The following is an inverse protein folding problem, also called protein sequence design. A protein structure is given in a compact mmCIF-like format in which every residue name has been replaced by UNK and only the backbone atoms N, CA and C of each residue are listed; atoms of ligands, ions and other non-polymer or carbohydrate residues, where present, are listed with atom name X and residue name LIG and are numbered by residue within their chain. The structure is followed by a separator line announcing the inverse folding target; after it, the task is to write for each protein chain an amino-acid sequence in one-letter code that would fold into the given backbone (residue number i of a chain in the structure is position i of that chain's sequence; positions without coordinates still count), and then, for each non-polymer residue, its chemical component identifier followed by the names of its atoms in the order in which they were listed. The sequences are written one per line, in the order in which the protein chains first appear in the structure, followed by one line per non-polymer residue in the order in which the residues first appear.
data_IF_286701477022
#
_entry.id   IF_286701477022
#
_cell.length_a   1.000
_cell.length_b   1.000
_cell.length_c   1.000
_cell.angle_alpha   90.00
_cell.angle_beta   90.00
_cell.angle_gamma   90.00
#
_symmetry.space_group_name_H-M   'P 1'
#
loop_
_entity.id
_entity.type
_entity.pdbx_description
1 polymer ?
#
# COMPACT_ATOMS: atom_id res chain seq x y z
N UNK A 1 -31.26 -31.11 11.03
CA UNK A 1 -30.99 -30.33 10.24
C UNK A 1 -30.93 -28.56 9.74
N UNK A 2 -32.59 -28.57 9.74
CA UNK A 2 -32.98 -27.04 9.96
C UNK A 2 -32.93 -26.51 11.47
N UNK A 3 -32.50 -26.71 12.63
CA UNK A 3 -32.39 -25.78 13.42
C UNK A 3 -30.83 -25.56 13.64
N UNK A 4 -29.84 -26.21 12.91
CA UNK A 4 -28.28 -25.97 12.93
C UNK A 4 -28.18 -25.05 11.25
N UNK A 5 -29.29 -24.87 10.30
CA UNK A 5 -29.17 -23.83 9.23
C UNK A 5 -30.07 -22.82 9.77
N UNK A 6 -30.69 -22.60 10.73
CA UNK A 6 -31.45 -21.43 11.43
C UNK A 6 -30.63 -20.56 11.67
N UNK A 7 -29.85 -21.75 13.19
CA UNK A 7 -28.56 -20.91 13.91
C UNK A 7 -27.51 -19.81 13.31
N UNK A 8 -27.20 -20.75 12.03
CA UNK A 8 -26.38 -20.54 11.35
C UNK A 8 -26.66 -19.49 10.60
N UNK A 9 -27.85 -19.21 9.79
CA UNK A 9 -28.12 -17.90 9.34
C UNK A 9 -28.05 -16.52 9.83
N UNK A 10 -28.95 -17.15 11.60
CA UNK A 10 -29.07 -15.79 12.62
C UNK A 10 -27.83 -15.23 12.79
N UNK A 11 -26.62 -16.11 12.98
CA UNK A 11 -25.19 -15.61 13.10
C UNK A 11 -24.75 -14.77 11.92
N UNK A 12 -24.94 -15.37 11.08
CA UNK A 12 -24.61 -14.63 10.05
C UNK A 12 -25.31 -13.25 9.64
N UNK A 13 -26.59 -13.76 9.73
CA UNK A 13 -27.20 -12.09 9.98
C UNK A 13 -27.19 -11.14 10.92
N UNK A 14 -26.67 -11.24 11.91
CA UNK A 14 -26.38 -10.90 12.77
C UNK A 14 -24.63 -9.87 12.93
N UNK A 15 -23.97 -10.88 12.27
CA UNK A 15 -22.79 -10.26 11.87
C UNK A 15 -22.72 -9.53 10.87
N UNK A 16 -23.62 -10.08 9.38
CA UNK A 16 -23.77 -8.67 8.47
C UNK A 16 -24.27 -7.28 9.11
N UNK A 17 -25.08 -7.54 9.99
CA UNK A 17 -25.88 -6.28 10.50
C UNK A 17 -24.55 -5.27 10.99
N UNK A 18 -23.83 -6.02 11.97
CA UNK A 18 -23.28 -5.25 12.98
C UNK A 18 -21.95 -4.38 12.22
N UNK A 19 -21.65 -5.04 10.82
CA UNK A 19 -20.75 -4.16 9.76
C UNK A 19 -21.50 -3.69 8.82
N UNK A 20 -22.63 -3.72 8.66
CA UNK A 20 -23.34 -2.59 7.80
C UNK A 20 -24.30 -1.60 8.60
N UNK A 21 -24.29 -1.93 9.98
CA UNK A 21 -25.20 -1.18 10.75
C UNK A 21 -23.73 0.76 11.14
N UNK A 22 -22.73 0.78 10.83
CA UNK A 22 -22.04 1.92 11.44
C UNK A 22 -22.28 2.70 9.75
N UNK A 23 -21.94 1.92 8.40
CA UNK A 23 -22.30 2.58 7.46
C UNK A 23 -23.58 3.24 7.12
N UNK A 24 -24.78 2.41 7.87
CA UNK A 24 -26.09 3.07 7.56
C UNK A 24 -26.09 4.36 8.33
N UNK A 25 -25.59 4.38 9.67
CA UNK A 25 -24.89 5.41 10.44
C UNK A 25 -25.09 6.54 9.99
N UNK A 26 -23.54 6.26 9.21
CA UNK A 26 -22.80 7.53 8.58
C UNK A 26 -23.85 7.78 7.39
N UNK A 27 -24.14 6.81 6.24
CA UNK A 27 -24.96 7.51 5.55
C UNK A 27 -26.55 8.24 6.05
N UNK A 28 -27.27 7.72 7.35
CA UNK A 28 -28.16 8.90 7.61
C UNK A 28 -27.62 9.94 7.79
N UNK A 29 -26.39 10.40 7.69
CA UNK A 29 -26.04 12.08 8.41
C UNK A 29 -26.80 12.36 6.98
N UNK A 30 -27.01 12.49 6.00
CA UNK A 30 -27.77 13.36 4.83
C UNK A 30 -29.15 13.44 4.90
N UNK A 31 -29.69 13.02 6.31
CA UNK A 31 -31.24 12.93 6.87
C UNK A 31 -31.45 14.36 7.67
N UNK A 32 -29.98 14.62 7.92
CA UNK A 32 -29.83 16.06 8.75
C UNK A 32 -30.32 17.58 8.24
N UNK A 33 -30.37 18.46 8.51
CA UNK A 33 -30.51 19.74 8.03
C UNK A 33 -29.01 20.02 7.47
N UNK A 34 -28.74 20.78 5.88
CA UNK A 34 -27.45 21.03 5.84
C UNK A 34 -26.83 21.63 6.86
N UNK A 35 -25.82 21.84 7.10
CA UNK A 35 -25.04 23.07 7.85
C UNK A 35 -24.66 23.89 7.00
N UNK A 36 -24.40 25.02 7.33
CA UNK A 36 -23.96 26.26 6.62
C UNK A 36 -22.33 25.62 6.39
N UNK A 37 -21.83 25.02 7.44
CA UNK A 37 -19.99 24.61 7.61
C UNK A 37 -19.99 23.60 6.61
N UNK A 38 -21.50 22.33 6.25
CA UNK A 38 -20.88 21.62 5.09
C UNK A 38 -21.46 21.99 3.28
N UNK A 39 -22.08 23.21 3.41
CA UNK A 39 -21.93 24.26 2.17
C UNK A 39 -20.54 24.75 2.24
N UNK A 40 -20.05 25.01 2.95
CA UNK A 40 -18.74 26.19 2.83
C UNK A 40 -17.52 24.30 2.48
N UNK A 41 -17.39 23.55 3.24
CA UNK A 41 -16.76 22.22 2.70
C UNK A 41 -17.15 22.02 1.45
N UNK A 42 -18.35 21.62 0.71
CA UNK A 42 -18.81 21.67 -0.79
C UNK A 42 -17.76 22.56 -1.22
N UNK A 43 -18.22 23.84 -1.36
CA UNK A 43 -17.89 24.91 -1.99
C UNK A 43 -16.54 24.41 -2.47
N UNK A 44 -15.41 25.02 -1.39
CA UNK A 44 -14.16 25.20 -1.30
C UNK A 44 -13.34 23.91 -0.89
N UNK A 45 -13.67 23.62 -0.41
CA UNK A 45 -12.25 22.07 -0.19
C UNK A 45 -12.63 20.69 -0.85
N UNK A 46 -14.17 20.24 -0.64
CA UNK A 46 -14.43 19.07 -1.47
C UNK A 46 -13.69 18.79 -3.24
N UNK A 47 -13.87 20.30 -4.01
CA UNK A 47 -12.90 20.17 -5.43
C UNK A 47 -11.56 19.54 -5.27
N UNK A 48 -10.69 20.01 -3.76
CA UNK A 48 -9.79 19.75 -3.79
C UNK A 48 -9.29 18.40 -3.39
N UNK A 49 -10.17 17.88 -2.33
CA UNK A 49 -10.39 16.86 -1.51
C UNK A 49 -10.07 15.55 -2.77
N UNK A 50 -11.41 15.63 -3.90
CA UNK A 50 -10.89 14.75 -5.03
C UNK A 50 -10.42 14.62 -5.85
N UNK A 51 -9.75 16.16 -6.26
CA UNK A 51 -8.69 16.00 -7.26
C UNK A 51 -7.24 15.65 -6.42
N UNK A 52 -7.31 15.68 -5.33
CA UNK A 52 -6.11 15.36 -4.77
C UNK A 52 -6.07 13.50 -4.42
N UNK A 53 -6.70 12.98 -3.85
CA UNK A 53 -7.43 11.75 -3.45
C UNK A 53 -6.84 11.12 -5.16
N UNK A 54 -7.56 11.56 -5.82
CA UNK A 54 -7.81 10.96 -7.25
C UNK A 54 -6.35 11.13 -8.23
N UNK A 55 -5.61 11.70 -7.76
CA UNK A 55 -4.17 12.29 -8.29
C UNK A 55 -3.06 11.10 -7.57
N UNK A 56 -3.90 11.12 -6.09
CA UNK A 56 -3.03 9.64 -5.19
C UNK A 56 -3.12 8.47 -5.82
N UNK A 57 -4.86 8.36 -6.09
CA UNK A 57 -4.92 6.84 -5.95
C UNK A 57 -4.23 6.71 -7.34
N UNK A 58 -4.40 7.02 -8.45
CA UNK A 58 -3.84 7.21 -9.59
C UNK A 58 -2.25 6.92 -9.58
N UNK A 59 -1.79 7.82 -9.15
CA UNK A 59 -0.61 8.03 -9.01
C UNK A 59 0.00 6.63 -8.54
N UNK A 60 -0.05 6.12 -7.44
CA UNK A 60 -0.05 4.94 -6.25
C UNK A 60 -0.43 3.82 -7.35
N UNK A 61 -1.89 3.78 -7.68
CA UNK A 61 -2.16 2.18 -8.44
C UNK A 61 -0.97 2.23 -9.57
N UNK A 62 -0.70 2.89 -9.97
CA UNK A 62 -0.26 2.95 -11.68
C UNK A 62 1.31 2.47 -10.85
N UNK A 63 2.05 3.17 -9.84
CA UNK A 63 3.57 2.68 -9.44
C UNK A 63 3.25 1.35 -8.85
N UNK A 64 2.78 1.33 -7.97
CA UNK A 64 2.25 0.15 -7.21
C UNK A 64 2.36 -1.42 -8.21
N UNK A 65 1.13 -1.24 -9.28
CA UNK A 65 1.10 -2.13 -10.00
C UNK A 65 2.12 -2.47 -11.06
N UNK A 66 3.06 -1.20 -11.23
CA UNK A 66 4.00 -1.33 -12.39
C UNK A 66 5.35 -2.18 -11.75
N UNK A 67 5.99 -1.33 -10.20
CA UNK A 67 6.89 -1.50 -9.41
C UNK A 67 6.43 -3.78 -8.81
N UNK A 68 5.08 -3.70 -8.43
CA UNK A 68 5.46 -4.62 -7.79
C UNK A 68 5.03 -6.62 -8.97
N UNK A 69 4.53 -5.80 -9.59
CA UNK A 69 4.38 -6.92 -11.34
C UNK A 69 5.55 -6.79 -11.35
N UNK A 70 6.84 -6.10 -11.66
CA UNK A 70 7.91 -6.15 -12.31
C UNK A 70 9.05 -6.94 -11.57
N UNK A 71 9.03 -6.38 -10.26
CA UNK A 71 9.60 -7.37 -8.94
C UNK A 71 9.29 -8.55 -8.89
N UNK A 72 7.84 -8.78 -9.18
CA UNK A 72 7.35 -10.47 -9.01
C UNK A 72 7.68 -11.12 -10.36
N UNK A 73 7.88 -11.02 -11.56
CA UNK A 73 8.37 -10.95 -12.60
C UNK A 73 9.82 -11.38 -12.53
N UNK A 74 10.62 -10.95 -12.08
CA UNK A 74 12.03 -11.02 -12.27
C UNK A 74 12.38 -12.10 -11.19
N UNK A 75 11.86 -12.43 -9.85
CA UNK A 75 12.21 -13.03 -8.92
C UNK A 75 11.54 -14.55 -9.37
N UNK A 76 10.54 -14.46 -9.73
CA UNK A 76 9.87 -16.29 -10.44
C UNK A 76 10.90 -16.35 -11.93
N UNK A 77 10.58 -15.35 -12.66
CA UNK A 77 11.07 -15.44 -13.59
C UNK A 77 12.32 -15.41 -14.32
N UNK A 78 13.22 -14.99 -13.42
CA UNK A 78 14.56 -15.06 -14.11
C UNK A 78 15.51 -15.48 -12.68
N UNK A 79 16.86 -15.63 -12.92
CA UNK A 79 17.74 -16.32 -12.09
C UNK A 79 18.82 -14.81 -12.44
N UNK A 80 19.53 -14.12 -11.05
CA UNK A 80 20.44 -13.79 -10.97
C UNK A 80 20.68 -13.51 -9.42
N UNK A 81 21.80 -13.13 -9.28
CA UNK A 81 22.57 -13.01 -7.84
C UNK A 81 21.67 -12.27 -6.41
N UNK A 82 21.65 -13.64 -6.14
CA UNK A 82 20.67 -12.97 -4.63
C UNK A 82 19.20 -13.06 -4.66
N UNK A 83 18.77 -13.63 -6.02
CA UNK A 83 17.69 -13.76 -5.80
C UNK A 83 16.88 -14.45 -4.74
N UNK A 84 17.56 -15.54 -3.97
CA UNK A 84 16.76 -16.63 -3.45
C UNK A 84 16.26 -15.55 -2.34
N UNK A 85 17.13 -15.13 -1.23
CA UNK A 85 16.96 -13.85 -0.40
C UNK A 85 16.02 -12.85 -0.27
N UNK A 86 16.15 -11.98 -1.49
CA UNK A 86 15.62 -11.42 -1.91
C UNK A 86 14.14 -11.01 -2.34
N UNK A 87 13.80 -12.54 -2.58
CA UNK A 87 12.44 -12.96 -3.05
C UNK A 87 11.97 -12.69 -1.80
N UNK A 88 12.38 -13.04 -0.50
CA UNK A 88 11.87 -12.96 0.94
C UNK A 88 12.34 -11.57 0.96
N UNK A 89 13.22 -11.23 1.50
CA UNK A 89 13.11 -9.58 1.53
C UNK A 89 12.64 -8.57 1.31
N UNK A 90 11.34 -8.84 -0.25
CA UNK A 90 10.68 -7.45 -1.08
C UNK A 90 9.11 -7.98 -0.04
N UNK A 91 8.84 -8.72 1.09
CA UNK A 91 7.84 -9.19 2.09
C UNK A 91 8.15 -8.34 3.21
N UNK A 92 9.59 -7.93 3.66
CA UNK A 92 9.78 -6.68 4.49
C UNK A 92 8.87 -5.41 5.04
N UNK A 93 9.14 -4.68 4.14
CA UNK A 93 8.28 -3.55 3.89
C UNK A 93 7.00 -3.82 4.59
N UNK A 94 6.13 -5.16 4.75
CA UNK A 94 4.82 -5.11 5.54
C UNK A 94 5.17 -4.83 6.94
N UNK A 95 6.24 -5.07 7.88
CA UNK A 95 6.50 -5.02 8.65
C UNK A 95 6.73 -3.06 9.74
N UNK A 96 6.89 -2.56 8.11
CA UNK A 96 7.05 -1.10 8.95
C UNK A 96 5.45 -0.43 8.26
N UNK A 97 5.03 0.25 9.72
CA UNK A 97 3.84 1.17 9.50
C UNK A 97 4.18 1.60 8.79
N UNK A 98 2.85 2.77 7.38
CA UNK A 98 3.18 3.52 6.52
C UNK A 98 3.85 5.06 6.56
N UNK A 99 3.06 5.17 8.13
CA UNK A 99 3.54 6.40 8.46
C UNK A 99 4.70 6.80 9.37
N UNK A 100 5.33 5.23 9.85
CA UNK A 100 6.98 5.22 9.56
C UNK A 100 7.30 5.91 8.89
N UNK A 101 7.74 5.10 8.06
CA UNK A 101 8.44 5.62 6.48
C UNK A 101 8.25 6.72 6.30
N UNK A 102 7.01 7.19 5.97
CA UNK A 102 6.45 8.86 5.89
C UNK A 102 7.62 9.77 6.75
N UNK A 103 7.23 9.26 8.02
CA UNK A 103 8.41 10.43 9.04
C UNK A 103 9.90 10.09 8.95
N UNK A 104 10.17 9.08 8.40
CA UNK A 104 11.59 8.97 7.97
C UNK A 104 11.94 9.98 6.90
N UNK A 105 11.36 9.45 5.90
CA UNK A 105 11.65 10.07 4.67
C UNK A 105 11.43 11.68 4.11
N UNK A 106 10.56 11.99 5.34
CA UNK A 106 10.54 13.68 5.88
C UNK A 106 11.57 13.88 6.77
N UNK A 107 11.80 13.40 7.84
CA UNK A 107 13.43 13.64 8.40
C UNK A 107 14.50 13.88 8.12
N UNK A 108 14.79 12.88 6.82
CA UNK A 108 15.90 12.81 5.80
C UNK A 108 15.95 13.77 5.02
N UNK A 109 14.83 13.50 4.24
CA UNK A 109 14.81 14.60 2.69
C UNK A 109 13.96 16.04 3.40
N UNK A 110 13.76 16.50 4.84
CA UNK A 110 13.65 18.07 4.97
C UNK A 110 14.86 19.03 4.71
N UNK A 111 14.46 20.31 4.46
CA UNK A 111 15.09 21.21 4.52
C UNK A 111 16.49 21.13 5.43
N UNK A 112 16.44 20.38 6.26
CA UNK A 112 17.54 20.73 7.51
C UNK A 112 18.07 19.16 7.52
N UNK A 113 17.43 17.96 6.72
CA UNK A 113 17.80 16.92 6.58
C UNK A 113 19.27 16.23 6.03
N UNK A 114 19.51 15.26 6.51
CA UNK A 114 21.16 15.39 6.14
C UNK A 114 21.16 15.14 4.67
N UNK A 115 20.14 14.59 3.61
CA UNK A 115 19.98 14.10 2.30
C UNK A 115 19.86 15.76 1.90
N UNK A 116 19.36 16.63 1.89
CA UNK A 116 19.52 17.82 1.09
C UNK A 116 20.22 18.58 1.84
N UNK A 117 21.07 18.62 3.35
CA UNK A 117 22.71 18.94 3.48
C UNK A 117 23.33 18.92 2.61
N UNK A 118 23.62 17.39 2.31
CA UNK A 118 24.48 16.87 1.68
C UNK A 118 24.39 17.16 -0.02
N UNK A 119 22.96 17.19 -0.74
CA UNK A 119 22.75 17.70 -1.61
C UNK A 119 23.57 18.86 -2.00
N UNK A 120 23.13 20.20 -1.11
CA UNK A 120 23.71 21.29 -1.35
C UNK A 120 25.17 21.49 -1.01
N UNK A 121 25.69 20.86 -0.39
CA UNK A 121 27.16 21.10 0.38
C UNK A 121 28.36 20.66 -0.93
N UNK A 122 27.98 19.49 -1.26
CA UNK A 122 28.59 18.83 -2.29
C UNK A 122 28.45 18.69 -4.03
N UNK A 123 26.65 19.08 -4.01
CA UNK A 123 26.73 19.16 -5.37
C UNK A 123 26.02 20.22 -6.08
N UNK A 124 25.93 21.37 -5.15
CA UNK A 124 25.10 22.63 -5.35
C UNK A 124 23.73 22.66 -5.63
N UNK A 125 23.27 21.50 -5.22
CA UNK A 125 21.63 21.27 -6.03
C UNK A 125 20.76 22.15 -4.71
N UNK A 126 19.82 22.59 -5.25
CA UNK A 126 19.15 24.08 -4.57
C UNK A 126 18.27 23.12 -3.50
N UNK A 127 18.26 23.61 -2.81
CA UNK A 127 16.95 22.91 -1.42
C UNK A 127 15.42 22.94 -2.05
N UNK A 128 14.88 21.51 -1.98
CA UNK A 128 13.36 21.41 -2.41
C UNK A 128 12.46 21.53 -1.18
N UNK A 129 11.39 21.36 -1.26
CA UNK A 129 10.73 21.52 -0.06
C UNK A 129 9.41 19.86 -0.44
N UNK A 130 10.19 18.84 0.16
CA UNK A 130 9.37 17.21 0.20
C UNK A 130 8.07 17.22 0.03
N UNK A 131 7.70 18.06 0.62
CA UNK A 131 6.35 18.55 1.09
C UNK A 131 5.46 19.03 -0.20
N UNK A 132 6.16 19.63 -1.40
CA UNK A 132 5.50 20.53 -1.94
C UNK A 132 4.99 19.28 -3.10
N UNK A 133 3.72 19.46 -3.35
CA UNK A 133 3.43 18.60 -5.05
C UNK A 133 2.64 17.16 -4.47
N UNK A 134 2.65 16.11 -5.56
CA UNK A 134 2.31 15.19 -4.88
C UNK A 134 3.32 14.26 -5.04
N UNK A 135 4.32 14.40 -5.21
CA UNK A 135 5.55 13.08 -6.06
C UNK A 135 6.04 12.30 -4.84
N UNK A 136 6.69 13.06 -3.54
CA UNK A 136 6.85 12.07 -2.82
C UNK A 136 6.34 11.15 -2.05
N UNK A 137 4.76 11.72 -1.50
CA UNK A 137 3.69 10.96 -1.15
C UNK A 137 3.55 10.00 -1.73
N UNK A 138 3.11 10.16 -3.10
CA UNK A 138 3.01 9.02 -3.95
C UNK A 138 4.25 8.00 -3.73
N UNK A 139 5.45 8.60 -4.21
CA UNK A 139 6.67 7.64 -4.03
C UNK A 139 6.64 6.84 -2.84
N UNK A 140 6.51 7.45 -1.40
CA UNK A 140 6.35 6.67 0.01
C UNK A 140 5.29 5.60 0.06
N UNK A 141 4.40 6.14 -0.78
CA UNK A 141 3.06 4.90 -0.23
C UNK A 141 3.77 3.56 -1.69
N UNK A 142 3.94 4.28 -2.97
CA UNK A 142 4.44 2.94 -3.36
C UNK A 142 5.75 2.11 -3.12
N UNK A 143 6.54 2.28 -2.24
CA UNK A 143 7.39 1.84 -1.50
C UNK A 143 6.71 1.31 -0.20
N UNK A 144 5.78 1.66 -0.11
CA UNK A 144 5.45 1.10 1.24
C UNK A 144 4.36 -0.13 0.77
N UNK A 145 3.68 -0.01 -0.21
CA UNK A 145 2.30 -0.66 -0.80
C UNK A 145 2.68 -1.47 -1.61
N UNK A 146 3.77 -1.82 -3.03
CA UNK A 146 3.90 -2.58 -3.69
C UNK A 146 4.23 -3.70 -3.16
N UNK A 147 4.46 -4.56 -1.69
CA UNK A 147 4.41 -5.62 -1.77
C UNK A 147 2.65 -6.19 -1.94
N UNK A 148 1.71 -5.69 -1.84
CA UNK A 148 0.67 -6.34 -2.52
C UNK A 148 0.28 -6.62 -3.24
N UNK A 149 0.67 -5.94 -4.23
CA UNK A 149 0.96 -6.41 -5.67
C UNK A 149 2.07 -7.45 -6.07
N UNK A 150 3.21 -7.18 -5.41
CA UNK A 150 4.23 -7.77 -5.53
C UNK A 150 3.51 -9.36 -5.65
N UNK A 151 2.99 -9.53 -3.75
CA UNK A 151 2.99 -11.35 -3.27
C UNK A 151 1.67 -11.65 -4.70
N UNK A 152 0.87 -11.11 -4.73
CA UNK A 152 -0.37 -11.24 -5.69
C UNK A 152 0.41 -11.87 -7.05
N UNK A 153 0.79 -10.57 -7.52
CA UNK A 153 1.61 -11.51 -9.22
C UNK A 153 2.36 -12.63 -8.43
N UNK A 154 3.14 -12.87 -7.89
CA UNK A 154 4.29 -13.42 -7.70
C UNK A 154 3.67 -15.00 -7.10
N UNK A 155 2.55 -14.80 -6.86
CA UNK A 155 1.60 -16.06 -6.82
C UNK A 155 1.04 -16.99 -7.87
N UNK A 156 0.43 -15.24 -9.05
CA UNK A 156 0.27 -15.27 -9.95
C UNK A 156 0.94 -16.69 -11.05
N UNK A 157 2.41 -16.07 -11.23
CA UNK A 157 3.15 -16.15 -11.97
C UNK A 157 3.95 -17.63 -11.93
N UNK A 158 4.10 -17.84 -10.42
CA UNK A 158 4.53 -19.38 -10.17
C UNK A 158 3.41 -20.38 -10.14
N UNK A 159 2.32 -20.05 -10.66
CA UNK A 159 1.30 -21.03 -11.15
C UNK A 159 1.10 -20.92 -12.39
N UNK A 160 1.80 -20.14 -13.37
CA UNK A 160 1.73 -20.05 -14.96
C UNK A 160 2.44 -21.21 -15.52
N UNK A 161 1.51 -22.04 -16.25
CA UNK A 161 2.22 -23.38 -17.27
C UNK A 161 3.38 -23.23 -17.83
N UNK A 162 4.34 -23.57 -17.32
CA UNK A 162 5.58 -23.84 -18.19
C UNK A 162 5.07 -23.97 -19.85
N UNK A 163 4.73 -24.98 -20.22
CA UNK A 163 4.48 -25.13 -21.58
C UNK A 163 3.74 -23.86 -22.26
N UNK A 164 3.26 -22.87 -21.75
CA UNK A 164 2.63 -21.89 -22.00
C UNK A 164 4.48 -20.67 -23.07
N UNK A 165 4.72 -20.19 -21.51
CA UNK A 165 6.10 -19.66 -22.04
C UNK A 165 7.03 -20.68 -22.82
N UNK A 166 7.26 -21.84 -22.92
CA UNK A 166 8.15 -22.85 -23.45
C UNK A 166 7.78 -22.50 -24.75
N UNK A 167 6.57 -22.45 -24.99
CA UNK A 167 5.81 -22.43 -26.55
C UNK A 167 6.59 -20.84 -27.12
N UNK A 168 5.70 -20.47 -26.52
CA UNK A 168 6.49 -18.84 -26.93
C UNK A 168 7.69 -18.74 -27.32
N UNK A 169 8.46 -19.33 -26.21
CA UNK A 169 10.37 -19.32 -26.67
C UNK A 169 10.49 -19.87 -28.17
N UNK A 170 9.97 -21.17 -28.15
CA UNK A 170 9.90 -21.56 -29.46
C UNK A 170 9.65 -21.26 -30.50
N UNK A 171 8.33 -20.65 -30.20
CA UNK A 171 8.19 -19.29 -31.32
C UNK A 171 9.42 -18.04 -31.55
N UNK A 172 10.11 -18.02 -30.78
CA UNK A 172 11.26 -16.90 -31.28
C UNK A 172 10.80 -16.26 -30.07
N UNK A 173 10.08 -15.70 -29.50
CA UNK A 173 9.33 -14.91 -28.67
C UNK A 173 10.71 -14.40 -27.52
N UNK A 174 10.81 -12.70 -27.60
CA UNK A 174 12.52 -12.56 -26.72
C UNK A 174 10.99 -12.24 -25.36
N UNK A 175 11.89 -12.39 -23.90
CA UNK A 175 11.84 -12.83 -22.80
C UNK A 175 10.93 -11.36 -22.16
N UNK A 176 10.88 -9.98 -23.04
CA UNK A 176 9.84 -8.79 -22.84
C UNK A 176 8.85 -9.37 -23.53
N UNK A 177 8.79 -9.84 -24.60
CA UNK A 177 7.48 -9.88 -25.40
C UNK A 177 6.67 -11.65 -24.10
N UNK A 178 7.24 -12.34 -23.99
CA UNK A 178 6.49 -13.16 -22.92
C UNK A 178 5.96 -12.65 -21.98
N UNK A 179 6.87 -11.25 -20.91
CA UNK A 179 6.10 -10.76 -20.21
C UNK A 179 4.72 -10.02 -20.34
N UNK A 180 4.92 -9.19 -21.46
CA UNK A 180 3.34 -8.34 -21.79
C UNK A 180 2.74 -9.13 -22.39
N UNK A 181 2.71 -10.26 -23.37
CA UNK A 181 1.87 -10.89 -23.82
C UNK A 181 1.39 -12.31 -23.63
N UNK A 182 2.05 -12.58 -22.53
CA UNK A 182 1.68 -13.90 -22.01
C UNK A 182 1.79 -13.65 -20.58
N UNK A 183 2.52 -13.39 -20.02
CA UNK A 183 2.71 -13.37 -18.37
C UNK A 183 1.76 -12.44 -17.45
N UNK A 184 1.67 -11.04 -18.03
CA UNK A 184 0.95 -10.17 -17.50
C UNK A 184 -0.47 -10.64 -17.98
N UNK A 185 -0.94 -10.73 -18.94
CA UNK A 185 -2.63 -11.07 -19.01
C UNK A 185 -2.56 -11.73 -18.20
N UNK A 186 -2.31 -13.28 -18.22
CA UNK A 186 -2.65 -14.30 -17.27
C UNK A 186 -2.73 -13.94 -15.76
N UNK A 187 -1.81 -12.91 -15.32
CA UNK A 187 -1.74 -12.43 -13.72
C UNK A 187 -2.51 -10.96 -13.47
N UNK A 188 -3.46 -10.55 -14.71
CA UNK A 188 -4.15 -9.67 -14.49
C UNK A 188 -5.24 -9.96 -13.69
N UNK A 189 -5.63 -10.82 -13.25
CA UNK A 189 -6.89 -10.90 -12.43
C UNK A 189 -6.03 -10.72 -10.65
N UNK A 190 -4.55 -11.16 -10.56
CA UNK A 190 -3.96 -11.52 -9.62
C UNK A 190 -3.51 -9.80 -8.94
N UNK A 191 -2.86 -9.12 -10.02
CA UNK A 191 -2.52 -7.84 -10.25
C UNK A 191 -3.83 -7.16 -9.89
N UNK A 192 -4.57 -7.31 -10.46
CA UNK A 192 -6.26 -6.03 -10.26
C UNK A 192 -6.53 -6.24 -7.95
N UNK A 193 -6.38 -7.70 -7.99
CA UNK A 193 -7.00 -8.00 -6.41
C UNK A 193 -5.70 -7.13 -5.75
N UNK A 194 -4.53 -7.49 -5.48
CA UNK A 194 -3.44 -6.34 -5.03
C UNK A 194 -3.41 -5.07 -5.10
N UNK A 195 -3.62 -4.25 -6.66
CA UNK A 195 -4.03 -3.17 -6.77
C UNK A 195 -4.98 -2.51 -6.01
N UNK A 196 -6.20 -3.30 -5.59
CA UNK A 196 -7.46 -3.22 -4.69
C UNK A 196 -6.84 -2.84 -3.74
N UNK A 197 -6.77 -3.95 -3.35
CA UNK A 197 -6.16 -3.54 -1.43
C UNK A 197 -5.55 -2.42 -1.45
N UNK A 198 -4.34 -2.26 -2.37
CA UNK A 198 -3.13 -1.07 -2.11
C UNK A 198 -4.32 0.14 -2.51
N UNK A 199 -5.02 0.49 -2.89
CA UNK A 199 -5.81 1.65 -3.51
C UNK A 199 -6.67 1.34 -2.13
N UNK A 200 -6.88 0.67 -1.44
CA UNK A 200 -7.75 0.34 0.09
C UNK A 200 -7.03 0.98 1.04
N UNK A 201 -5.94 0.59 0.86
CA UNK A 201 -5.35 0.86 2.42
C UNK A 201 -4.54 2.40 2.11
N UNK A 202 -4.73 3.17 0.58
CA UNK A 202 -4.03 4.37 0.47
C UNK A 202 -5.52 5.05 1.18
N UNK A 203 -6.94 4.78 0.43
CA UNK A 203 -7.76 5.73 1.03
C UNK A 203 -8.01 5.72 2.02
N UNK A 204 -7.67 4.92 3.04
CA UNK A 204 -7.79 4.68 4.62
C UNK A 204 -6.78 5.47 4.98
N UNK A 205 -5.71 5.78 4.56
CA UNK A 205 -4.69 5.84 5.41
C UNK A 205 -4.82 7.56 5.95
N UNK A 206 -4.56 7.93 7.39
CA UNK A 206 -4.21 9.25 7.67
C UNK A 206 -3.08 9.59 7.88
N UNK A 207 -2.03 9.01 8.65
CA UNK A 207 -0.62 8.96 9.44
C UNK A 207 0.10 9.48 7.82
N UNK A 208 0.33 8.66 7.02
CA UNK A 208 1.28 9.62 5.46
C UNK A 208 1.05 10.85 5.56
N UNK A 209 -0.69 10.82 5.03
CA UNK A 209 -1.50 12.24 4.32
C UNK A 209 -1.11 13.52 5.33
N UNK A 210 -1.28 13.20 6.64
CA UNK A 210 -1.54 14.14 7.54
C UNK A 210 0.01 14.95 7.64
N UNK A 211 1.09 13.99 7.84
CA UNK A 211 2.64 13.75 7.81
C UNK A 211 3.14 14.71 6.88
N UNK A 212 2.78 14.69 5.92
CA UNK A 212 3.01 15.50 4.29
C UNK A 212 1.96 16.47 4.28
N UNK A 213 0.74 16.80 5.45
CA UNK A 213 0.38 17.97 5.10
C UNK A 213 -0.77 17.85 3.49
N UNK A 214 -0.93 16.47 3.43
CA UNK A 214 -1.87 16.56 2.05
C UNK A 214 -3.05 16.22 2.31
N UNK A 215 -3.86 17.22 1.68
CA UNK A 215 -5.33 17.52 1.58
C UNK A 215 -5.90 15.74 1.25
N UNK A 216 -6.58 15.13 1.77
CA UNK A 216 -7.57 13.89 1.63
C UNK A 216 -8.86 13.66 2.56
N UNK A 217 -9.77 12.88 1.68
CA UNK A 217 -10.66 12.75 2.83
C UNK A 217 -10.70 12.47 4.27
N UNK A 218 -9.58 11.57 4.66
CA UNK A 218 -9.19 11.29 5.90
C UNK A 218 -8.52 12.78 7.00
N UNK A 219 -7.78 13.08 5.52
CA UNK A 219 -7.66 14.55 6.65
C UNK A 219 -8.80 15.59 6.84
N UNK A 220 -9.49 15.38 5.95
CA UNK A 220 -10.69 16.40 5.97
C UNK A 220 -11.73 15.77 7.10
N UNK A 221 -12.22 14.82 7.08
CA UNK A 221 -12.47 14.25 7.94
C UNK A 221 -12.59 14.32 9.30
N UNK A 222 -11.18 14.22 10.01
CA UNK A 222 -10.32 14.38 11.05
C UNK A 222 -10.67 16.01 11.57
N UNK A 223 -10.09 17.29 10.41
CA UNK A 223 -10.49 18.23 10.63
C UNK A 223 -12.47 18.85 11.10
N UNK A 224 -12.87 17.91 10.92
CA UNK A 224 -14.24 18.20 10.59
C UNK A 224 -14.75 18.06 11.98
N UNK A 225 -14.12 17.10 12.24
CA UNK A 225 -14.40 16.20 13.64
C UNK A 225 -13.69 17.21 14.82
N UNK A 226 -12.61 17.23 14.67
CA UNK A 226 -11.52 17.73 15.90
C UNK A 226 -11.45 19.09 15.65
N UNK A 227 -11.34 20.24 14.61
CA UNK A 227 -11.28 21.17 14.17
C UNK A 227 -12.62 22.01 14.76
N UNK A 228 -13.17 21.47 14.01
CA UNK A 228 -14.64 22.06 13.43
C UNK A 228 -15.95 21.74 14.69
N UNK A 229 -15.41 20.47 15.37
CA UNK A 229 -16.38 20.03 16.41
C UNK A 229 -17.39 19.67 15.52
N UNK A 230 -17.63 19.43 14.35
CA UNK A 230 -18.98 18.74 13.61
C UNK A 230 -18.95 16.95 13.11
N UNK A 231 -19.54 16.73 13.88
CA UNK A 231 -19.93 15.18 13.79
C UNK A 231 -20.05 15.05 12.33
N UNK A 232 -21.45 15.97 12.11
CA UNK A 232 -22.60 16.01 11.25
C UNK A 232 -21.38 15.58 9.17
N UNK A 233 -20.67 17.00 9.78
CA UNK A 233 -20.11 17.18 8.16
C UNK A 233 -19.02 15.73 8.08
N UNK A 234 -18.35 15.34 9.53
CA UNK A 234 -17.33 14.26 9.18
C UNK A 234 -17.82 12.97 8.80
N UNK A 235 -19.30 12.95 8.96
CA UNK A 235 -20.06 11.50 8.95
C UNK A 235 -20.38 11.78 7.24
N UNK A 236 -20.68 13.04 7.00
CA UNK A 236 -21.08 13.27 5.30
C UNK A 236 -19.71 13.17 4.60
N UNK A 237 -18.60 13.80 4.80
CA UNK A 237 -17.44 13.11 3.98
C UNK A 237 -16.89 12.13 4.21
N UNK A 238 -17.32 11.45 5.41
CA UNK A 238 -17.00 9.88 5.23
C UNK A 238 -17.67 8.91 4.62
N UNK A 239 -19.31 9.29 4.63
CA UNK A 239 -19.82 8.64 3.88
C UNK A 239 -19.58 8.84 2.16
N UNK A 240 -19.18 9.55 1.94
CA UNK A 240 -18.41 9.87 0.20
C UNK A 240 -17.03 8.93 0.26
N UNK A 241 -16.19 8.97 1.21
CA UNK A 241 -15.07 7.99 0.92
C UNK A 241 -15.87 6.57 1.32
N UNK A 242 -16.81 6.07 1.44
CA UNK A 242 -16.87 4.96 1.89
C UNK A 242 -17.76 4.52 0.02
N UNK A 243 -18.59 5.58 -0.51
CA UNK A 243 -18.89 5.12 -1.67
C UNK A 243 -17.63 4.83 -2.56
N UNK A 244 -16.67 6.21 -2.69
CA UNK A 244 -15.80 5.82 -3.33
C UNK A 244 -14.96 4.12 -3.32
N UNK A 245 -14.89 3.80 -1.49
CA UNK A 245 -14.50 2.27 -1.64
C UNK A 245 -15.35 1.27 -2.76
N UNK A 246 -16.47 1.23 -2.36
CA UNK A 246 -17.56 0.50 -3.17
C UNK A 246 -17.43 1.10 -4.47
N UNK A 247 -17.24 2.17 -5.16
CA UNK A 247 -16.66 2.17 -6.82
C UNK A 247 -15.11 1.61 -7.08
N UNK A 248 -14.79 1.41 -5.78
CA UNK A 248 -13.08 0.67 -5.83
C UNK A 248 -13.13 -0.90 -6.66
N UNK A 249 -14.34 -1.45 -5.47
CA UNK A 249 -14.44 -2.78 -4.83
C UNK A 249 -15.04 -2.96 -6.98
N UNK A 250 -16.45 -2.53 -7.21
CA UNK A 250 -17.09 -2.36 -8.59
C UNK A 250 -16.42 -2.68 -9.08
N UNK A 251 -15.27 -2.10 -9.55
CA UNK A 251 -14.44 -1.78 -10.60
C UNK A 251 -13.58 -2.97 -10.69
N UNK A 252 -12.90 -3.09 -9.65
CA UNK A 252 -12.13 -4.74 -9.30
C UNK A 252 -12.70 -5.81 -9.94
N UNK A 253 -13.83 -5.86 -9.18
CA UNK A 253 -14.63 -7.34 -9.82
C UNK A 253 -15.40 -7.24 -11.29
N UNK A 254 -15.38 -6.09 -11.91
CA UNK A 254 -15.34 -5.89 -13.05
C UNK A 254 -14.40 -6.61 -14.04
N UNK A 255 -13.32 -5.98 -13.10
CA UNK A 255 -11.85 -6.15 -14.48
C UNK A 255 -11.54 -7.79 -13.86
N UNK A 256 -11.67 -7.94 -12.47
CA UNK A 256 -11.36 -9.78 -12.31
C UNK A 256 -12.62 -10.67 -13.41
N UNK A 257 -13.41 -10.32 -13.91
CA UNK A 257 -13.91 -10.86 -14.92
C UNK A 257 -14.60 -12.51 -14.21
N UNK A 258 -14.46 -13.39 -15.64
CA UNK A 258 -14.76 -14.84 -14.93
C UNK A 258 -13.35 -15.27 -15.11
N UNK A 259 -12.55 -15.08 -14.56
CA UNK A 259 -10.95 -15.79 -14.54
C UNK A 259 -11.44 -17.32 -14.08
N UNK A 260 -11.30 -17.84 -14.30
CA UNK A 260 -11.31 -19.69 -13.57
C UNK A 260 -9.82 -19.78 -13.25
N UNK A 261 -9.31 -19.96 -12.00
CA UNK A 261 -8.23 -20.31 -11.57
C UNK A 261 -8.06 -21.70 -11.69
N UNK A 262 -7.46 -21.70 -13.10
CA UNK A 262 -6.93 -23.61 -13.30
C UNK A 262 -5.76 -23.58 -12.30
N UNK A 263 -6.23 -24.86 -11.59
CA UNK A 263 -4.99 -25.38 -10.62
C UNK A 263 -4.18 -26.20 -11.71
N UNK A 264 -3.78 -25.96 -11.82
CA UNK A 264 -2.50 -26.50 -12.41
C UNK A 264 -1.37 -27.33 -11.40
N UNK A 265 -0.78 -28.69 -11.88
CA UNK A 265 0.65 -29.47 -10.73
C UNK A 265 1.74 -27.88 -11.89
N UNK A 266 2.41 -27.88 -9.95
CA UNK A 266 3.45 -26.58 -10.02
C UNK A 266 4.60 -27.78 -10.57
N UNK A 267 4.43 -27.56 -12.25
CA UNK A 267 5.68 -27.46 -13.08
C UNK A 267 6.83 -26.88 -12.41
N UNK A 268 7.97 -27.31 -12.49
CA UNK A 268 9.29 -26.18 -12.12
C UNK A 268 9.28 -25.15 -13.88
N UNK A 269 9.26 -23.99 -13.63
CA UNK A 269 9.67 -23.25 -14.76
C UNK A 269 10.91 -23.31 -14.76
N UNK A 270 11.39 -22.98 -15.68
CA UNK A 270 13.19 -22.96 -16.22
C UNK A 270 13.20 -21.65 -16.51
N UNK A 271 14.00 -20.88 -15.47
CA UNK A 271 14.03 -19.35 -15.23
C UNK A 271 15.24 -19.10 -16.60
N UNK A 272 15.01 -17.99 -16.57
CA UNK A 272 15.68 -17.16 -17.69
C UNK A 272 17.12 -16.27 -17.12
N UNK A 273 17.92 -17.46 -17.42
CA UNK A 273 19.36 -17.05 -16.76
C UNK A 273 20.08 -15.51 -17.11
N UNK A 274 20.09 -15.03 -16.23
CA UNK A 274 20.32 -13.13 -17.02
C UNK A 274 21.85 -13.27 -15.93
N UNK A 275 23.11 -13.80 -17.33
CA UNK A 275 24.10 -13.88 -17.26
C UNK A 275 25.19 -12.82 -17.40
N UNK A 276 26.31 -12.47 -16.44
CA UNK A 276 27.33 -11.56 -16.26
C UNK A 276 25.75 -9.84 -16.27
N UNK A 277 27.11 -9.02 -16.66
CA UNK A 277 26.42 -7.53 -16.51
C UNK A 277 24.90 -7.20 -15.53
N UNK A 278 24.05 -7.87 -16.99
CA UNK A 278 22.65 -7.91 -16.80
C UNK A 278 22.43 -8.94 -15.24
N UNK A 279 22.45 -9.63 -14.91
CA UNK A 279 22.10 -10.46 -13.76
C UNK A 279 22.65 -9.04 -12.98
N UNK A 280 23.84 -8.26 -12.42
CA UNK A 280 23.95 -7.76 -11.71
C UNK A 280 23.09 -6.46 -11.65
N UNK A 281 22.71 -5.88 -13.08
CA UNK A 281 22.14 -4.51 -13.07
C UNK A 281 20.61 -4.86 -12.53
N UNK A 282 19.87 -6.06 -12.33
CA UNK A 282 18.48 -6.81 -11.79
C UNK A 282 19.20 -6.87 -10.30
N UNK A 283 19.82 -7.13 -9.96
CA UNK A 283 20.43 -7.50 -8.37
C UNK A 283 20.01 -6.01 -8.14
N UNK A 284 21.15 -5.02 -8.52
CA UNK A 284 20.97 -3.79 -7.84
C UNK A 284 19.76 -3.02 -8.05
N UNK A 285 18.69 -3.01 -8.96
CA UNK A 285 17.54 -2.88 -9.04
C UNK A 285 16.55 -2.95 -8.04
N UNK A 286 16.68 -4.50 -7.99
CA UNK A 286 15.54 -5.48 -6.84
C UNK A 286 16.56 -4.96 -5.33
N UNK A 287 17.50 -4.68 -5.26
CA UNK A 287 18.15 -4.55 -3.92
C UNK A 287 17.91 -3.15 -3.75
N UNK A 288 17.99 -2.51 -4.61
CA UNK A 288 17.72 -0.75 -4.15
C UNK A 288 16.30 -0.81 -3.71
N UNK A 289 15.15 -0.90 -4.74
CA UNK A 289 13.64 -1.38 -3.80
C UNK A 289 13.98 -1.40 -2.22
N UNK A 290 14.82 -2.83 -2.00
CA UNK A 290 14.86 -3.40 -0.61
C UNK A 290 15.48 -2.29 0.26
N UNK A 291 16.20 -1.74 -0.13
CA UNK A 291 17.02 -0.91 0.35
C UNK A 291 16.33 0.40 0.64
N UNK A 292 15.47 1.16 -0.22
CA UNK A 292 14.61 2.18 -0.33
C UNK A 292 13.20 1.73 0.93
N UNK A 293 13.37 0.40 0.77
CA UNK A 293 11.76 0.48 1.21
C UNK A 293 11.54 -0.11 2.51
N UNK A 294 13.33 -0.03 2.72
CA UNK A 294 13.10 -1.08 4.57
C UNK A 294 14.38 -1.03 4.81
N UNK A 295 15.12 -1.39 4.41
CA UNK A 295 16.79 -1.44 5.24
C UNK A 295 17.05 -0.04 5.53
N UNK A 296 16.95 0.87 4.75
CA UNK A 296 17.58 2.33 4.69
C UNK A 296 17.17 2.75 6.12
N UNK A 297 15.38 3.06 5.71
CA UNK A 297 14.36 3.42 7.11
C UNK A 297 14.65 2.64 8.29
N UNK A 298 14.83 1.25 8.52
CA UNK A 298 15.11 0.82 9.60
C UNK A 298 16.40 1.29 10.04
N UNK A 299 17.44 1.81 9.11
CA UNK A 299 19.03 1.86 9.74
C UNK A 299 18.56 3.40 10.51
N UNK A 300 18.16 4.09 9.66
CA UNK A 300 17.63 5.72 10.39
C UNK A 300 17.25 5.68 11.48
N UNK A 301 16.13 4.63 11.79
CA UNK A 301 15.05 4.86 13.17
C UNK A 301 16.20 4.55 14.38
N UNK A 302 16.72 3.26 14.09
CA UNK A 302 18.32 2.72 14.91
C UNK A 302 19.28 3.71 14.79
N UNK A 303 19.63 4.42 13.87
CA UNK A 303 20.28 5.67 14.44
C UNK A 303 19.86 6.48 15.19
N UNK A 304 18.48 7.38 15.10
CA UNK A 304 17.75 8.23 15.70
C UNK A 304 17.74 7.47 17.12
N UNK A 305 16.92 6.25 17.36
CA UNK A 305 17.02 5.40 18.68
C UNK A 305 18.50 5.57 19.50
N UNK A 306 19.63 5.43 18.73
CA UNK A 306 20.77 5.49 19.79
C UNK A 306 21.33 6.76 20.12
N UNK A 307 20.84 7.75 19.01
CA UNK A 307 20.97 9.65 19.50
C UNK A 307 20.38 9.34 20.94
N UNK A 308 18.83 9.34 20.77
CA UNK A 308 17.74 9.37 21.94
C UNK A 308 17.91 8.63 22.81
N UNK A 309 18.49 7.46 23.00
CA UNK A 309 18.69 6.69 24.27
C UNK A 309 19.00 6.74 25.57
N UNK A 310 20.22 7.77 25.47
CA UNK A 310 20.81 8.04 26.69
C UNK A 310 19.89 9.13 27.57
N UNK A 311 18.73 9.67 26.57
CA UNK A 311 18.41 10.78 27.02
C UNK A 311 16.88 10.85 27.50
N UNK A 312 16.35 9.99 26.82
CA UNK A 312 14.89 9.85 26.95
C UNK A 312 14.34 8.41 27.48
N UNK A 313 15.25 7.67 28.16
CA UNK A 313 14.94 6.17 28.62
C UNK A 313 14.77 6.64 30.23
N UNK A 314 13.23 6.83 30.05
CA UNK A 314 12.49 7.48 31.23
C UNK A 314 11.92 5.92 31.55
N UNK A 315 11.45 5.88 33.01
CA UNK A 315 10.19 4.82 33.63
C UNK A 315 8.65 4.85 33.06
N UNK A 316 8.57 5.91 32.34
CA UNK A 316 6.99 6.29 31.43
C UNK A 316 7.75 5.72 30.15
N UNK A 317 8.43 5.36 29.60
CA UNK A 317 9.01 5.07 27.99
C UNK A 317 8.98 3.38 28.05
N UNK A 318 9.55 2.76 29.44
CA UNK A 318 9.19 1.76 29.74
C UNK A 318 7.40 1.07 30.18
N UNK A 319 7.08 1.95 30.70
CA UNK A 319 5.38 1.78 30.83
C UNK A 319 4.84 1.36 29.78
N UNK A 320 5.15 2.75 28.42
CA UNK A 320 4.47 2.35 27.06
C UNK A 320 4.87 1.57 26.07
N UNK A 321 6.29 0.86 26.25
CA UNK A 321 6.27 -0.28 25.55
C UNK A 321 5.80 -1.30 26.70
N UNK A 322 5.90 -1.78 27.62
CA UNK A 322 5.24 -2.34 28.24
C UNK A 322 3.59 -2.64 28.43
N UNK A 323 2.55 -2.09 28.32
CA UNK A 323 1.78 -1.59 27.91
C UNK A 323 1.54 -2.06 26.32
N UNK A 324 2.24 -1.81 25.30
CA UNK A 324 1.84 -1.72 23.66
C UNK A 324 2.03 -3.07 23.35
N UNK A 325 3.89 -3.90 24.68
CA UNK A 325 3.48 -5.09 24.47
C UNK A 325 2.23 -6.77 24.78
N UNK A 326 2.01 -5.97 25.86
CA UNK A 326 0.50 -6.83 26.47
C UNK A 326 -0.52 -7.01 25.51
N UNK A 327 -0.75 -5.14 24.85
CA UNK A 327 -1.84 -5.10 23.98
C UNK A 327 -1.73 -5.99 22.66
N UNK A 328 -0.60 -5.94 22.28
CA UNK A 328 -0.23 -6.73 20.65
C UNK A 328 -0.57 -8.56 21.57
N UNK A 329 0.22 -8.55 22.35
CA UNK A 329 -0.35 -9.93 22.91
C UNK A 329 -1.59 -10.88 22.96
N UNK A 330 -2.22 -9.20 23.59
CA UNK A 330 -3.57 -9.63 23.85
C UNK A 330 -4.35 -10.23 22.74
N UNK A 331 -4.27 -8.86 21.27
CA UNK A 331 -4.86 -9.21 20.57
C UNK A 331 -4.35 -10.09 19.85
N UNK A 332 -3.01 -10.53 19.68
CA UNK A 332 -2.72 -11.79 18.86
C UNK A 332 -3.56 -12.94 19.50
N UNK A 333 -3.77 -13.48 20.78
CA UNK A 333 -4.40 -14.40 21.41
C UNK A 333 -5.75 -14.60 20.97
N UNK A 334 -6.64 -13.43 20.57
CA UNK A 334 -7.96 -13.13 20.51
C UNK A 334 -8.03 -13.45 19.16
N UNK A 335 -7.25 -13.14 18.41
CA UNK A 335 -7.08 -13.22 16.92
C UNK A 335 -6.97 -14.42 16.30
N UNK A 336 -6.17 -15.27 17.20
CA UNK A 336 -5.67 -16.90 16.85
C UNK A 336 -6.17 -17.64 17.57
#
# INVERSE_FOLDING_TARGET
MKEAFFKSNFWIGLLAFSVAFPIFVVGSSWLLPGSELWLHFAQTLLPELITSTLILLLGVGAGVSILGTVLAYLVVMVEFPGRSWLEWALFLPFGIPAYVLAFVYLGVFDYSGYAQVWLREYLGIPGFDIRSGHWAIILTFILVFYPYVYMMARASFKRQKVQMIEAGKMLGAKPIRVFWQISVPLARPAIAAGLLVTLMETLADFGVVSLFNYSTFTTAIYSAWGDFRSIEVAAQLASLLVLVSFFLIYFERKARGKAKYYSSDVSHLKAYYAKGVVGWIIFFFVFGIFMLSFAMPLLQILIWSLEVFSTEWSKRYFNYFSSSGILTFLATVLTV
#
